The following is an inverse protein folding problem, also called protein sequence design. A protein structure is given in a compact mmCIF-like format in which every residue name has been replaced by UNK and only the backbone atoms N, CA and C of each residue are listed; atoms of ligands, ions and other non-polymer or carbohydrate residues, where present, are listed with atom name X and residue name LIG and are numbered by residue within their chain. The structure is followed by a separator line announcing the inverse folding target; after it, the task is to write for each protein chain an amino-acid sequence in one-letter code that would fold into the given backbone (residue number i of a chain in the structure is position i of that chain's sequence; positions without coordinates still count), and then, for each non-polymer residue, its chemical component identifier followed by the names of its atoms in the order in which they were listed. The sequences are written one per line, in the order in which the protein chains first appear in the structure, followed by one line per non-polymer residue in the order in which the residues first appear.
data_IF_227296589743
#
_entry.id   IF_227296589743
#
_cell.length_a   1.000
_cell.length_b   1.000
_cell.length_c   1.000
_cell.angle_alpha   90.00
_cell.angle_beta   90.00
_cell.angle_gamma   90.00
#
_symmetry.space_group_name_H-M   'P 1'
#
loop_
_entity.id
_entity.type
_entity.pdbx_description
1 polymer ?
#
# COMPACT_ATOMS: atom_id res chain seq x y z
N UNK A 1 -6.74 -13.34 0.53
CA UNK A 1 -5.66 -12.41 0.28
C UNK A 1 -5.76 -11.67 -1.03
N UNK A 2 -5.38 -10.63 -1.07
CA UNK A 2 -4.97 -9.82 -2.37
C UNK A 2 -5.43 -8.56 -2.85
N UNK A 3 -6.60 -8.12 -1.65
CA UNK A 3 -7.13 -6.56 -1.99
C UNK A 3 -6.17 -5.89 -1.93
N UNK A 4 -6.58 -4.80 -2.64
CA UNK A 4 -5.60 -3.73 -3.02
C UNK A 4 -5.56 -2.60 -1.70
N UNK A 5 -4.32 -2.54 -0.81
CA UNK A 5 -4.36 -1.20 0.38
C UNK A 5 -4.56 -0.03 -0.62
N UNK A 6 -4.24 0.44 -1.63
CA UNK A 6 -4.59 1.67 -2.27
C UNK A 6 -6.39 1.75 -2.59
N UNK A 7 -6.90 0.90 -3.19
CA UNK A 7 -7.98 1.31 -3.84
C UNK A 7 -9.08 0.88 -2.42
N UNK A 8 -9.04 0.06 -1.44
CA UNK A 8 -9.61 0.01 -0.17
C UNK A 8 -9.59 1.04 0.55
N UNK A 9 -7.88 0.83 1.22
CA UNK A 9 -7.44 1.76 2.60
C UNK A 9 -7.26 3.05 2.39
N UNK A 10 -6.78 3.27 1.03
CA UNK A 10 -6.81 5.11 0.60
C UNK A 10 -7.83 5.60 0.00
N UNK A 11 -8.82 4.75 -0.98
CA UNK A 11 -9.99 5.61 -1.19
C UNK A 11 -10.76 5.30 -1.11
N UNK A 12 -11.24 4.67 -0.25
CA UNK A 12 -12.45 4.02 0.65
C UNK A 12 -12.55 4.04 1.57
N UNK A 13 -11.65 3.78 2.34
CA UNK A 13 -11.77 3.84 4.22
C UNK A 13 -11.43 4.89 4.92
N UNK A 14 -9.78 4.92 4.97
CA UNK A 14 -8.71 5.86 5.47
C UNK A 14 -8.49 6.71 4.84
N UNK A 15 -8.14 7.06 3.77
CA UNK A 15 -7.11 7.69 3.35
C UNK A 15 -7.70 9.04 3.27
N UNK A 16 -6.89 10.10 2.72
CA UNK A 16 -7.20 11.51 2.67
C UNK A 16 -8.10 12.00 1.59
N UNK A 17 -8.54 11.14 0.02
CA UNK A 17 -9.41 11.20 -0.49
C UNK A 17 -10.43 10.12 -0.99
N UNK A 18 -11.48 10.51 -1.51
CA UNK A 18 -12.33 9.62 -1.68
C UNK A 18 -12.90 9.69 -3.14
N UNK A 19 -13.19 8.85 -3.92
CA UNK A 19 -14.24 9.12 -5.05
C UNK A 19 -15.50 9.66 -4.94
N UNK A 20 -16.06 10.43 -5.78
CA UNK A 20 -17.00 10.93 -6.09
C UNK A 20 -18.22 9.74 -6.44
N UNK A 21 -19.03 10.21 -6.37
CA UNK A 21 -20.31 9.06 -7.12
C UNK A 21 -20.35 9.03 -8.68
N UNK A 22 -19.60 9.89 -9.70
CA UNK A 22 -19.99 10.05 -10.61
C UNK A 22 -18.50 9.79 -11.30
N UNK A 23 -18.03 9.03 -10.76
CA UNK A 23 -16.12 8.73 -11.00
C UNK A 23 -15.64 9.70 -11.41
N UNK A 24 -15.59 11.40 -11.99
CA UNK A 24 -15.05 11.84 -12.04
C UNK A 24 -14.34 12.78 -11.68
N UNK A 25 -13.64 12.55 -10.18
CA UNK A 25 -13.35 13.62 -9.54
C UNK A 25 -13.49 13.13 -7.84
N UNK A 26 -12.11 13.72 -7.04
CA UNK A 26 -12.15 13.10 -5.02
C UNK A 26 -12.43 14.12 -4.57
N UNK A 27 -13.17 13.82 -3.75
CA UNK A 27 -13.45 14.81 -2.30
C UNK A 27 -12.36 14.64 -1.10
N UNK A 28 -11.69 15.24 -0.29
CA UNK A 28 -11.36 14.96 0.68
C UNK A 28 -12.17 14.67 2.22
N UNK A 29 -11.59 13.49 2.59
CA UNK A 29 -12.39 12.91 3.47
C UNK A 29 -12.05 13.50 4.95
N UNK A 30 -13.12 13.77 5.88
CA UNK A 30 -12.61 14.84 6.99
C UNK A 30 -12.46 14.27 7.89
N UNK A 31 -12.57 12.72 7.84
CA UNK A 31 -12.24 11.85 9.00
C UNK A 31 -11.18 11.07 8.29
N UNK A 32 -10.01 11.36 7.81
CA UNK A 32 -9.01 10.64 7.30
C UNK A 32 -7.71 10.55 8.64
N UNK A 33 -7.26 9.12 8.14
CA UNK A 33 -6.19 8.81 9.49
C UNK A 33 -4.74 10.24 9.58
N UNK A 34 -4.76 10.43 7.94
CA UNK A 34 -3.60 11.23 7.75
C UNK A 34 -3.12 12.30 8.57
N UNK A 35 -4.49 13.14 9.28
CA UNK A 35 -4.73 14.43 9.74
C UNK A 35 -3.81 14.32 11.16
N UNK A 36 -3.62 12.85 11.69
CA UNK A 36 -2.70 12.20 13.06
C UNK A 36 -1.81 11.70 12.74
N UNK A 37 -1.63 11.17 11.86
CA UNK A 37 -0.32 10.18 11.86
C UNK A 37 0.24 10.00 9.84
N UNK A 38 1.36 9.76 9.51
CA UNK A 38 1.78 9.67 8.10
C UNK A 38 1.36 8.23 8.06
N UNK A 39 0.89 8.17 7.03
CA UNK A 39 0.04 6.80 6.66
C UNK A 39 0.86 6.35 4.82
N UNK A 40 0.79 4.85 5.27
CA UNK A 40 1.51 4.42 4.17
C UNK A 40 0.91 2.75 3.84
N UNK A 41 0.32 3.07 2.48
CA UNK A 41 -0.37 1.72 1.74
C UNK A 41 0.29 1.55 0.83
N UNK A 42 0.27 -0.27 1.40
CA UNK A 42 1.34 -0.95 0.48
C UNK A 42 0.36 -1.98 -0.20
N UNK A 43 0.55 -2.03 -1.66
CA UNK A 43 -0.20 -3.14 -2.68
C UNK A 43 0.83 -4.52 -1.82
N UNK A 44 0.63 -5.45 -1.82
CA UNK A 44 0.92 -6.39 -1.49
C UNK A 44 0.15 -8.31 -1.56
N UNK A 45 0.62 -9.44 -1.64
CA UNK A 45 1.84 -9.27 -2.66
C UNK A 45 1.87 -8.75 -3.65
N UNK A 46 3.08 -9.55 -5.06
CA UNK A 46 3.03 -9.05 -6.08
C UNK A 46 1.88 -9.82 -6.43
N UNK A 47 1.21 -8.97 -7.91
CA UNK A 47 -0.13 -9.58 -8.23
C UNK A 47 -1.29 -8.23 -7.42
N UNK A 48 -1.13 -7.58 -6.83
CA UNK A 48 -2.75 -6.77 -6.00
C UNK A 48 -1.87 -5.26 -7.12
N UNK A 49 -3.46 -4.98 -7.18
CA UNK A 49 -3.22 -3.55 -7.42
C UNK A 49 -2.08 -3.69 -8.83
N UNK A 50 -1.19 -2.19 -8.42
CA UNK A 50 -0.15 -2.10 -8.85
C UNK A 50 0.90 -2.68 -8.84
N UNK A 51 1.16 -3.70 -7.98
CA UNK A 51 2.54 -4.36 -7.59
C UNK A 51 2.54 -5.83 -8.53
N UNK A 52 4.08 -5.86 -8.95
CA UNK A 52 4.04 -6.67 -9.90
C UNK A 52 5.01 -7.40 -10.02
N UNK A 53 5.24 -8.95 -10.84
CA UNK A 53 6.71 -9.24 -10.56
C UNK A 53 6.63 -10.12 -11.99
N UNK A 54 7.87 -9.66 -12.87
CA UNK A 54 8.76 -10.53 -13.91
C UNK A 54 8.57 -11.76 -14.03
N UNK A 55 8.29 -12.16 -12.74
CA UNK A 55 8.25 -13.90 -12.88
C UNK A 55 6.94 -14.55 -12.16
N UNK A 56 5.92 -14.72 -13.39
CA UNK A 56 4.38 -15.59 -13.37
C UNK A 56 4.60 -16.41 -12.29
N UNK A 57 5.36 -17.51 -11.74
CA UNK A 57 5.64 -18.36 -10.86
C UNK A 57 5.25 -17.70 -9.42
N UNK A 58 5.70 -16.76 -9.34
CA UNK A 58 5.59 -16.12 -7.83
C UNK A 58 4.11 -15.50 -7.61
N UNK A 59 3.96 -15.64 -8.60
CA UNK A 59 2.19 -15.11 -8.66
C UNK A 59 1.10 -16.31 -7.83
N UNK A 60 1.65 -17.69 -7.97
CA UNK A 60 1.18 -19.00 -7.66
C UNK A 60 1.68 -19.66 -6.30
N UNK A 61 3.33 -19.12 -6.17
CA UNK A 61 4.12 -18.96 -4.80
C UNK A 61 3.86 -18.01 -4.05
N UNK A 62 2.36 -17.61 -3.56
CA UNK A 62 2.12 -16.74 -2.40
C UNK A 62 1.91 -17.33 -1.13
N UNK A 63 1.84 -16.77 -0.20
CA UNK A 63 1.61 -16.88 1.23
C UNK A 63 1.97 -16.26 2.22
N UNK A 64 1.72 -16.28 3.42
CA UNK A 64 1.91 -15.86 4.66
C UNK A 64 3.85 -15.47 4.85
N UNK A 65 4.06 -16.59 5.14
CA UNK A 65 5.44 -16.46 4.53
C UNK A 65 6.44 -15.89 3.89
N UNK A 66 6.39 -15.61 2.69
CA UNK A 66 6.90 -14.98 1.67
C UNK A 66 6.38 -13.42 1.79
N UNK A 67 5.01 -13.25 1.98
CA UNK A 67 4.53 -11.98 1.85
C UNK A 67 5.03 -11.40 2.92
N UNK A 68 5.15 -11.69 4.08
CA UNK A 68 6.08 -11.23 5.41
C UNK A 68 7.35 -10.93 5.04
N UNK A 69 7.99 -11.86 4.53
CA UNK A 69 9.39 -11.67 4.16
C UNK A 69 9.48 -10.26 3.64
N UNK A 70 8.89 -10.50 2.30
CA UNK A 70 8.96 -9.22 1.18
C UNK A 70 8.66 -8.03 2.17
N UNK A 71 7.36 -7.99 2.95
CA UNK A 71 7.02 -6.48 3.59
C UNK A 71 8.14 -5.99 4.71
N UNK A 72 8.85 -7.04 5.69
CA UNK A 72 9.70 -6.84 6.45
C UNK A 72 10.93 -6.00 5.54
N UNK A 73 11.50 -6.72 4.45
CA UNK A 73 12.34 -6.34 3.79
C UNK A 73 12.33 -4.66 3.34
N UNK A 74 10.84 -4.37 2.48
CA UNK A 74 10.86 -3.38 2.37
C UNK A 74 10.56 -2.01 3.74
N UNK A 75 10.26 -2.72 4.73
CA UNK A 75 10.61 -1.49 5.82
C UNK A 75 11.91 -1.67 6.66
N UNK A 76 12.50 -2.29 6.48
CA UNK A 76 14.29 -2.61 6.45
C UNK A 76 14.31 -1.42 5.91
N UNK A 77 14.38 -1.70 4.35
CA UNK A 77 14.66 -0.80 3.31
C UNK A 77 14.25 1.02 3.79
N UNK A 78 12.91 1.12 3.76
CA UNK A 78 12.42 2.46 4.14
C UNK A 78 13.21 3.58 5.40
N UNK A 79 13.60 2.14 6.95
CA UNK A 79 14.30 2.82 7.73
C UNK A 79 15.73 2.99 7.37
N UNK A 80 16.42 2.30 6.45
CA UNK A 80 17.55 2.60 5.98
C UNK A 80 17.83 3.60 5.36
N UNK A 81 16.50 4.21 4.36
CA UNK A 81 16.76 5.24 3.34
C UNK A 81 16.41 6.69 4.21
N UNK A 82 15.43 6.15 5.69
CA UNK A 82 14.97 7.58 6.57
C UNK A 82 16.49 7.79 7.62
N UNK A 83 17.44 6.88 7.44
CA UNK A 83 18.84 7.27 8.62
C UNK A 83 19.49 7.68 7.51
N UNK A 84 19.49 7.14 6.48
CA UNK A 84 20.83 7.17 5.77
C UNK A 84 20.60 8.76 5.19
N UNK A 85 19.72 9.53 4.86
CA UNK A 85 18.89 10.63 5.09
C UNK A 85 19.41 11.80 6.41
N UNK A 86 19.79 11.29 7.63
CA UNK A 86 19.54 12.12 8.51
C UNK A 86 21.01 12.14 8.86
N UNK A 87 22.14 11.72 8.01
CA UNK A 87 23.87 12.38 8.24
C UNK A 87 24.01 13.04 6.71
#
# INVERSE_FOLDING_TARGET
PGCSSVAYGASEEIGPFRLNKTTSGLYINKFAWNTVANLLFLEAPAGVGFSYTNRSSDLLDTGDRRTGRTTILLFKLITAIIHSSCI
#
